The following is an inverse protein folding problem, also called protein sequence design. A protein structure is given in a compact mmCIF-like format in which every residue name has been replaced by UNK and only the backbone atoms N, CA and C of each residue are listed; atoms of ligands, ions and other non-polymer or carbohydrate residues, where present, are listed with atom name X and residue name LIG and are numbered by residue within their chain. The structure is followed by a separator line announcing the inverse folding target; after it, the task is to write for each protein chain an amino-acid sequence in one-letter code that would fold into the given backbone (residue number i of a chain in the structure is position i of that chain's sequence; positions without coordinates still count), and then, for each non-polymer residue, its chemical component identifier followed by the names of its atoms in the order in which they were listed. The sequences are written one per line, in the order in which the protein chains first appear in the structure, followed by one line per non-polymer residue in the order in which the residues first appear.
data_IF_675504211841
#
_entry.id   IF_675504211841
#
_cell.length_a   1.000
_cell.length_b   1.000
_cell.length_c   1.000
_cell.angle_alpha   90.00
_cell.angle_beta   90.00
_cell.angle_gamma   90.00
#
_symmetry.space_group_name_H-M   'P 1'
#
loop_
_entity.id
_entity.type
_entity.pdbx_description
1 polymer ?
#
# COMPACT_ATOMS: atom_id res chain seq x y z
N UNK A 1 -52.05 -38.18 49.68
CA UNK A 1 -50.54 -38.50 49.20
C UNK A 1 -50.36 -38.81 48.00
N UNK A 2 -50.20 -38.52 46.71
CA UNK A 2 -49.06 -37.82 46.80
C UNK A 2 -49.18 -36.92 45.74
N UNK A 3 -48.72 -35.05 45.70
CA UNK A 3 -49.30 -34.28 44.79
C UNK A 3 -48.05 -33.67 43.69
N UNK A 4 -47.96 -34.18 42.50
CA UNK A 4 -46.92 -33.93 41.51
C UNK A 4 -46.57 -32.48 41.59
N UNK A 5 -45.61 -32.33 42.10
CA UNK A 5 -44.63 -31.10 42.09
C UNK A 5 -43.66 -30.61 40.55
N UNK A 6 -44.51 -30.07 39.40
CA UNK A 6 -43.41 -29.67 38.22
C UNK A 6 -43.67 -28.39 38.25
N UNK A 7 -42.50 -27.26 38.05
CA UNK A 7 -42.11 -26.34 37.63
C UNK A 7 -41.34 -25.62 38.65
N UNK A 8 -40.28 -25.33 37.91
CA UNK A 8 -39.79 -24.91 35.99
C UNK A 8 -38.28 -24.40 36.49
N UNK A 9 -37.74 -24.66 35.87
CA UNK A 9 -35.97 -24.10 35.34
C UNK A 9 -35.81 -22.87 35.17
N UNK A 10 -36.39 -22.01 35.75
CA UNK A 10 -35.53 -20.34 34.63
C UNK A 10 -34.23 -20.36 34.53
N UNK A 11 -34.25 -21.07 33.07
CA UNK A 11 -32.61 -20.80 32.64
C UNK A 11 -32.90 -18.90 31.98
N UNK A 12 -32.41 -17.93 32.80
CA UNK A 12 -32.25 -16.67 31.94
C UNK A 12 -31.01 -17.21 31.64
N UNK A 13 -30.95 -17.41 30.37
CA UNK A 13 -30.04 -17.47 29.07
C UNK A 13 -30.13 -15.59 29.07
N UNK A 14 -29.13 -15.65 29.10
CA UNK A 14 -28.50 -14.03 29.11
C UNK A 14 -27.90 -13.79 27.24
N UNK A 15 -28.64 -13.58 26.31
CA UNK A 15 -28.60 -13.50 25.10
C UNK A 15 -27.08 -12.87 25.00
N UNK A 16 -25.88 -13.64 24.98
CA UNK A 16 -24.68 -14.09 24.32
C UNK A 16 -24.44 -13.12 22.84
N UNK A 17 -25.10 -12.55 22.49
CA UNK A 17 -26.00 -11.85 21.23
C UNK A 17 -25.38 -10.29 21.44
N UNK A 18 -24.28 -9.90 21.53
CA UNK A 18 -23.91 -8.62 21.05
C UNK A 18 -23.66 -8.66 19.63
N UNK A 19 -24.72 -8.97 18.52
CA UNK A 19 -24.50 -8.98 17.38
C UNK A 19 -23.88 -7.26 17.15
N UNK A 20 -22.85 -7.28 16.51
CA UNK A 20 -22.36 -5.84 16.36
C UNK A 20 -22.96 -4.46 15.72
N UNK A 21 -23.02 -3.88 16.69
CA UNK A 21 -23.98 -2.65 15.97
C UNK A 21 -23.53 -2.52 14.91
N UNK A 22 -24.19 -2.36 13.28
CA UNK A 22 -23.50 -1.54 11.81
C UNK A 22 -22.53 -0.21 12.72
N UNK A 23 -21.42 -0.09 12.34
CA UNK A 23 -20.26 0.63 12.15
C UNK A 23 -21.03 2.29 11.52
N UNK A 24 -21.26 3.17 12.54
CA UNK A 24 -22.35 4.40 12.24
C UNK A 24 -21.18 4.98 10.47
N UNK A 25 -22.03 5.74 9.64
CA UNK A 25 -21.23 6.29 8.29
C UNK A 25 -20.70 7.14 8.60
N UNK A 26 -20.42 8.33 9.75
CA UNK A 26 -19.45 8.59 10.17
C UNK A 26 -18.00 8.44 10.46
N UNK A 27 -18.35 7.07 11.43
CA UNK A 27 -16.75 6.36 11.67
C UNK A 27 -16.55 5.55 11.08
N UNK A 28 -17.09 4.94 9.90
CA UNK A 28 -16.35 4.43 8.49
C UNK A 28 -15.41 5.51 7.80
N UNK A 29 -16.37 6.62 7.19
CA UNK A 29 -15.64 7.84 7.09
C UNK A 29 -14.47 8.34 7.45
N UNK A 30 -14.32 8.68 8.79
CA UNK A 30 -13.32 8.80 9.11
C UNK A 30 -12.07 7.56 9.04
N UNK A 31 -12.31 6.58 9.29
CA UNK A 31 -11.73 5.35 9.08
C UNK A 31 -10.68 5.62 7.61
N UNK A 32 -11.72 5.81 6.96
CA UNK A 32 -11.25 5.42 5.12
C UNK A 32 -10.26 6.63 4.91
N UNK A 33 -10.99 7.99 5.81
CA UNK A 33 -9.92 9.35 5.74
C UNK A 33 -8.82 8.94 5.91
N UNK A 34 -8.38 8.36 7.20
CA UNK A 34 -7.04 8.19 7.58
C UNK A 34 -6.42 6.74 7.15
N UNK A 35 -6.75 5.70 6.75
CA UNK A 35 -6.16 4.43 5.99
C UNK A 35 -6.17 5.17 4.34
N UNK A 36 -6.72 6.07 4.02
CA UNK A 36 -6.31 6.42 1.85
C UNK A 36 -5.79 7.88 2.31
N UNK A 37 -5.16 8.35 3.77
CA UNK A 37 -4.78 9.52 3.53
C UNK A 37 -5.02 10.62 3.16
N UNK A 38 -6.43 10.82 2.85
CA UNK A 38 -7.75 11.79 2.46
C UNK A 38 -7.63 11.80 1.34
N UNK A 39 -7.84 9.86 0.81
CA UNK A 39 -7.62 9.84 -0.75
C UNK A 39 -6.39 10.05 -1.46
N UNK A 40 -5.25 10.30 -1.00
CA UNK A 40 -3.89 10.93 -1.89
C UNK A 40 -3.20 9.57 -1.75
N UNK A 41 -3.53 8.50 -0.90
CA UNK A 41 -2.89 7.16 -1.40
C UNK A 41 -3.23 6.18 -2.80
N UNK A 42 -2.78 5.83 -3.70
CA UNK A 42 -2.72 5.40 -4.68
C UNK A 42 -2.73 6.49 -6.21
N UNK A 43 -2.09 8.01 -5.77
CA UNK A 43 -2.09 8.48 -7.04
C UNK A 43 -0.70 8.34 -7.46
N UNK A 44 -0.58 8.94 -8.81
CA UNK A 44 0.79 8.94 -9.42
C UNK A 44 1.39 9.70 -8.90
N UNK A 45 2.77 9.69 -8.56
CA UNK A 45 4.07 10.55 -8.14
C UNK A 45 5.32 10.36 -8.85
N UNK A 46 5.70 11.67 -9.57
CA UNK A 46 7.01 11.45 -10.09
C UNK A 46 7.08 11.10 -11.36
N UNK A 47 6.19 11.27 -12.49
CA UNK A 47 5.83 10.76 -13.57
C UNK A 47 6.98 11.10 -14.48
N UNK A 48 7.58 10.11 -15.27
CA UNK A 48 8.85 10.33 -15.98
C UNK A 48 8.26 9.45 -18.00
N UNK A 49 8.47 10.63 -18.84
CA UNK A 49 8.63 9.90 -20.08
C UNK A 49 9.22 9.46 -20.66
N UNK A 50 9.06 8.16 -21.34
CA UNK A 50 10.17 7.43 -21.83
C UNK A 50 11.21 8.21 -22.61
N UNK A 51 12.13 7.65 -23.31
CA UNK A 51 12.79 8.43 -24.24
C UNK A 51 12.47 8.45 -25.71
N UNK A 52 11.98 7.68 -25.81
CA UNK A 52 10.85 7.23 -27.19
C UNK A 52 9.45 7.40 -27.41
N UNK A 53 9.19 8.08 -25.74
CA UNK A 53 8.15 8.91 -26.17
C UNK A 53 6.55 7.90 -26.14
N UNK A 54 6.90 6.79 -25.73
CA UNK A 54 5.77 5.65 -26.15
C UNK A 54 5.10 5.55 -24.73
N UNK A 55 5.72 5.76 -23.48
CA UNK A 55 5.26 5.28 -22.11
C UNK A 55 5.71 6.06 -21.18
N UNK A 56 4.96 6.23 -20.04
CA UNK A 56 5.15 7.01 -18.79
C UNK A 56 5.50 5.92 -17.87
N UNK A 57 6.42 6.50 -16.96
CA UNK A 57 6.80 5.35 -15.84
C UNK A 57 6.85 6.76 -14.46
N UNK A 58 6.62 5.74 -13.41
CA UNK A 58 5.82 6.80 -12.41
C UNK A 58 5.86 5.50 -10.81
N UNK A 59 5.85 6.34 -10.13
CA UNK A 59 5.58 5.64 -8.60
C UNK A 59 4.21 6.05 -8.17
N UNK A 60 3.72 4.61 -7.68
CA UNK A 60 2.14 4.50 -7.10
C UNK A 60 2.22 3.52 -5.81
N UNK A 61 1.30 3.75 -4.73
CA UNK A 61 1.07 2.86 -3.65
C UNK A 61 -0.41 2.75 -4.23
N UNK A 62 -1.25 1.64 -3.43
CA UNK A 62 -2.41 1.20 -3.46
C UNK A 62 -3.16 2.07 -2.67
N UNK A 63 -4.54 1.84 -2.92
CA UNK A 63 -5.86 2.77 -2.10
C UNK A 63 -5.40 2.97 -0.48
N UNK A 64 -4.76 1.90 -0.15
CA UNK A 64 -4.64 1.67 1.43
C UNK A 64 -3.34 1.43 1.79
N UNK A 65 -2.35 0.97 0.61
CA UNK A 65 -0.86 0.83 0.52
C UNK A 65 0.34 1.94 0.24
N UNK A 66 0.63 2.36 1.01
CA UNK A 66 1.84 3.64 1.09
C UNK A 66 3.30 2.84 0.90
N UNK A 67 3.29 1.87 0.06
CA UNK A 67 4.34 1.37 -0.38
C UNK A 67 4.17 1.74 -2.18
N UNK A 68 5.19 2.52 -2.49
CA UNK A 68 5.40 2.93 -3.61
C UNK A 68 6.23 2.00 -4.37
N UNK A 69 5.67 1.40 -5.38
CA UNK A 69 5.69 0.57 -6.54
C UNK A 69 6.35 1.68 -7.72
N UNK A 70 6.69 0.48 -8.99
CA UNK A 70 7.05 0.87 -10.20
C UNK A 70 6.28 0.65 -11.01
N UNK A 71 5.60 2.17 -11.75
CA UNK A 71 4.32 1.00 -13.12
C UNK A 71 4.62 2.37 -14.23
N UNK A 72 4.53 1.28 -15.30
CA UNK A 72 4.66 1.82 -16.63
C UNK A 72 2.82 1.78 -16.80
N UNK A 73 2.85 3.01 -18.04
CA UNK A 73 1.79 3.18 -18.72
C UNK A 73 2.08 3.39 -19.77
N UNK A 74 1.63 2.31 -20.72
CA UNK A 74 2.19 2.30 -22.36
C UNK A 74 1.29 3.78 -22.77
N UNK A 75 1.11 4.33 -23.69
CA UNK A 75 0.28 5.54 -24.36
C UNK A 75 -0.50 4.61 -25.39
N UNK A 76 0.24 3.89 -25.98
CA UNK A 76 -0.75 3.37 -27.61
C UNK A 76 -1.57 3.06 -27.33
N UNK A 77 -1.69 1.60 -26.18
CA UNK A 77 -2.29 0.72 -25.68
C UNK A 77 -2.78 0.92 -24.37
N UNK A 78 -3.08 2.23 -23.99
CA UNK A 78 -3.37 2.69 -22.73
C UNK A 78 -3.94 1.78 -21.34
N UNK A 79 -2.78 0.91 -21.33
CA UNK A 79 -2.20 -0.57 -20.23
C UNK A 79 -1.31 0.47 -19.45
N UNK A 80 -1.42 -0.41 -18.14
CA UNK A 80 -1.12 0.11 -16.98
C UNK A 80 -0.39 -1.24 -16.54
N UNK A 81 1.03 -1.48 -16.51
CA UNK A 81 1.67 -2.18 -15.79
C UNK A 81 2.74 -2.01 -14.50
N UNK A 82 2.52 -2.84 -13.53
CA UNK A 82 3.59 -2.91 -12.55
C UNK A 82 4.91 -3.64 -13.14
N UNK A 83 6.04 -2.81 -13.06
CA UNK A 83 7.62 -2.84 -13.22
C UNK A 83 7.94 -3.80 -13.02
N UNK A 84 8.48 -3.44 -11.03
CA UNK A 84 8.87 -3.73 -10.21
C UNK A 84 7.88 -2.84 -8.57
N UNK A 85 8.45 -4.14 -7.75
CA UNK A 85 7.88 -4.05 -6.38
C UNK A 85 9.27 -4.09 -5.80
N UNK A 86 9.31 -3.37 -4.40
CA UNK A 86 10.64 -3.46 -3.31
C UNK A 86 10.92 -4.79 -3.18
N UNK A 87 9.63 -5.57 -2.70
CA UNK A 87 9.82 -7.12 -2.49
C UNK A 87 10.37 -8.07 -3.08
N UNK A 88 10.55 -7.71 -5.08
CA UNK A 88 10.64 -8.40 -5.59
C UNK A 88 11.83 -7.67 -6.13
N UNK A 89 12.37 -6.93 -6.23
CA UNK A 89 13.87 -6.27 -6.16
C UNK A 89 14.98 -6.93 -5.10
N UNK A 90 14.20 -7.25 -3.87
CA UNK A 90 14.91 -7.75 -2.48
C UNK A 90 15.46 -8.93 -2.56
N UNK A 91 14.40 -9.80 -3.53
CA UNK A 91 14.38 -11.30 -3.60
C UNK A 91 14.09 -11.80 -2.32
N UNK A 92 13.29 -11.16 -1.69
CA UNK A 92 12.73 -11.95 -0.07
C UNK A 92 13.59 -11.38 0.76
N UNK A 93 14.67 -10.73 0.60
CA UNK A 93 15.25 -10.24 2.18
C UNK A 93 14.49 -8.61 2.45
N UNK A 94 14.89 -8.87 3.55
CA UNK A 94 14.43 -8.27 4.28
C UNK A 94 15.03 -6.61 4.37
N UNK A 95 13.99 -5.56 4.07
CA UNK A 95 14.88 -4.16 3.88
C UNK A 95 15.41 -4.15 5.06
N UNK A 96 16.62 -3.85 5.72
CA UNK A 96 17.12 -3.10 6.60
C UNK A 96 17.77 -1.82 6.77
N UNK A 97 16.55 -0.69 7.44
CA UNK A 97 16.86 0.58 7.23
C UNK A 97 17.58 0.88 9.09
N UNK A 98 18.22 1.54 8.26
CA UNK A 98 19.49 1.64 9.08
C UNK A 98 18.62 3.05 10.43
N UNK A 99 19.35 3.22 11.95
CA UNK A 99 18.61 4.42 12.44
C UNK A 99 18.51 5.58 12.41
N UNK A 100 19.69 5.98 11.55
CA UNK A 100 20.10 7.14 11.11
C UNK A 100 18.93 7.25 9.56
N UNK A 101 18.49 6.64 8.80
CA UNK A 101 17.73 6.77 8.04
C UNK A 101 16.26 6.37 8.44
N UNK A 102 15.71 5.95 9.27
CA UNK A 102 14.79 5.80 10.12
C UNK A 102 14.24 7.44 10.57
N UNK A 103 15.71 7.76 11.26
CA UNK A 103 15.47 9.61 12.13
C UNK A 103 15.25 10.56 10.84
N UNK A 104 16.10 10.28 9.28
CA UNK A 104 16.10 11.25 8.38
C UNK A 104 14.51 11.08 8.21
N UNK A 105 13.75 9.61 8.20
CA UNK A 105 12.12 9.94 7.57
C UNK A 105 11.40 10.41 8.23
N UNK A 106 11.64 10.07 9.69
CA UNK A 106 11.05 10.95 11.01
C UNK A 106 11.06 12.39 10.79
N UNK A 107 11.92 12.60 10.95
CA UNK A 107 12.06 14.34 10.70
C UNK A 107 11.57 14.48 8.87
N UNK A 108 11.67 14.16 8.29
CA UNK A 108 11.18 14.43 7.06
C UNK A 108 9.63 14.28 6.73
N UNK A 109 9.23 13.83 7.74
CA UNK A 109 7.98 13.69 7.79
C UNK A 109 7.39 12.65 6.57
N UNK A 110 8.38 11.90 6.09
CA UNK A 110 8.44 11.07 4.66
C UNK A 110 7.45 9.78 4.97
N UNK A 111 6.08 9.75 4.89
CA UNK A 111 5.31 8.78 5.51
C UNK A 111 4.90 7.58 4.19
N UNK A 112 5.29 7.64 2.98
CA UNK A 112 5.73 7.01 2.02
C UNK A 112 7.02 5.93 2.00
N UNK A 113 6.50 4.93 1.57
CA UNK A 113 7.63 2.81 1.88
C UNK A 113 8.19 2.82 0.36
N UNK A 114 9.19 2.17 0.14
CA UNK A 114 9.34 1.58 -0.65
C UNK A 114 10.18 2.35 -1.67
N UNK A 115 10.49 2.08 -2.99
CA UNK A 115 10.99 3.11 -3.87
C UNK A 115 10.47 4.63 -3.57
N UNK A 116 11.83 5.82 -3.12
CA UNK A 116 11.54 7.03 -3.25
C UNK A 116 11.61 7.67 -3.92
N UNK A 117 12.82 7.20 -5.15
CA UNK A 117 12.93 8.04 -6.73
C UNK A 117 13.47 6.90 -7.63
N UNK A 118 13.58 7.19 -8.73
CA UNK A 118 13.83 6.77 -10.05
C UNK A 118 14.33 7.35 -10.87
N UNK A 119 15.10 6.69 -11.45
CA UNK A 119 15.31 7.85 -13.08
C UNK A 119 15.51 6.37 -14.26
N UNK A 120 15.58 7.28 -15.09
CA UNK A 120 15.76 6.26 -16.29
C UNK A 120 16.90 6.60 -16.97
N UNK A 121 17.51 5.49 -18.25
CA UNK A 121 18.49 5.70 -18.60
C UNK A 121 18.51 6.57 -20.11
N UNK A 122 19.08 7.51 -20.55
CA UNK A 122 19.06 7.84 -22.10
C UNK A 122 18.84 7.16 -23.14
N UNK A 123 19.18 5.64 -22.57
CA UNK A 123 18.78 5.15 -23.95
C UNK A 123 17.08 3.86 -23.45
N UNK A 124 16.52 4.26 -22.86
CA UNK A 124 15.44 3.94 -22.20
C UNK A 124 15.06 2.67 -22.00
N UNK A 125 16.31 1.65 -21.47
CA UNK A 125 16.50 0.27 -21.65
C UNK A 125 16.78 -0.26 -19.52
N UNK A 126 16.81 0.86 -18.99
CA UNK A 126 17.52 0.69 -17.58
C UNK A 126 16.61 1.54 -17.13
N UNK A 127 16.56 1.28 -15.43
CA UNK A 127 15.93 1.57 -14.81
C UNK A 127 16.90 2.05 -13.31
N UNK A 128 17.07 2.89 -13.06
CA UNK A 128 17.88 3.68 -11.54
C UNK A 128 16.89 3.68 -10.47
N UNK A 129 16.60 2.74 -9.27
CA UNK A 129 15.87 2.91 -8.34
C UNK A 129 16.86 3.26 -6.64
N UNK A 130 15.65 3.83 -6.15
CA UNK A 130 16.39 4.23 -4.77
C UNK A 130 15.51 3.58 -4.11
N UNK A 131 15.87 2.23 -2.99
CA UNK A 131 15.37 1.77 -2.04
C UNK A 131 16.42 1.84 -0.27
N UNK A 132 16.01 2.58 0.01
CA UNK A 132 16.29 2.12 1.90
C UNK A 132 17.95 3.24 1.91
N UNK A 133 17.59 4.10 0.69
CA UNK A 133 18.88 4.94 1.01
C UNK A 133 20.56 4.10 -0.20
N UNK A 134 19.57 2.79 -0.44
CA UNK A 134 20.98 2.37 -1.93
C UNK A 134 20.18 2.58 -3.23
N UNK A 135 21.14 2.51 -4.19
CA UNK A 135 20.84 2.07 -5.62
C UNK A 135 20.26 0.90 -5.95
N UNK A 136 19.69 0.99 -7.22
CA UNK A 136 19.75 -0.23 -7.64
C UNK A 136 19.45 0.13 -9.09
N UNK A 137 20.31 -0.77 -10.52
CA UNK A 137 19.86 -0.54 -11.71
C UNK A 137 19.35 -1.73 -11.84
N UNK A 138 17.85 -1.75 -13.01
CA UNK A 138 17.30 -2.83 -13.33
C UNK A 138 17.41 -2.51 -14.73
N UNK A 139 17.44 -3.57 -15.61
CA UNK A 139 16.62 -3.54 -16.93
C UNK A 139 14.68 -3.28 -17.25
N UNK A 140 14.83 -2.60 -17.63
CA UNK A 140 12.93 -2.39 -17.86
C UNK A 140 12.95 -3.47 -19.20
N UNK A 141 11.66 -4.25 -18.40
CA UNK A 141 10.94 -5.32 -19.00
C UNK A 141 10.08 -4.70 -20.15
N UNK A 142 10.35 -5.62 -21.25
CA UNK A 142 9.75 -4.99 -22.75
C UNK A 142 8.22 -4.95 -22.32
#
# INVERSE_FOLDING_TARGET
MTRLLFCAFLLVGADLSKAAEPESADLRYFRELVETRNYSLGQPVSPKLTPDGKAVIFLRGGARDPVLRLYEFTIADQKLREILTPEKLLQGATENLSAEERSRRERARQSLRGFTSFEVSNDGTKLLVVLSGKLYIITRPD
#
